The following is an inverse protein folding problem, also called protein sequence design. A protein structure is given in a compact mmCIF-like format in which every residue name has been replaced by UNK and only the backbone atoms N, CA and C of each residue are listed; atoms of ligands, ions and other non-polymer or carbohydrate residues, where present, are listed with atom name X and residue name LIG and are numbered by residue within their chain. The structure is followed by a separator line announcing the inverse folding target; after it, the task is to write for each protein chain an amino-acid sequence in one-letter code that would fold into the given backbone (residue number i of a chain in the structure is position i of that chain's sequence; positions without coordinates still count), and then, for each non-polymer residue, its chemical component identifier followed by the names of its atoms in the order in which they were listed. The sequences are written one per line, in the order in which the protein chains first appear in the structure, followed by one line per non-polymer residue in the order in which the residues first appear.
data_IF_154182551111
#
_entry.id   IF_154182551111
#
_cell.length_a   1.000
_cell.length_b   1.000
_cell.length_c   1.000
_cell.angle_alpha   90.00
_cell.angle_beta   90.00
_cell.angle_gamma   90.00
#
_symmetry.space_group_name_H-M   'P 1'
#
loop_
_entity.id
_entity.type
_entity.pdbx_description
1 polymer ?
#
# COMPACT_ATOMS: atom_id res chain seq x y z
N UNK A 1 14.62 2.48 -27.79
CA UNK A 1 15.20 0.93 -27.41
C UNK A 1 16.04 0.75 -25.80
N UNK A 2 16.04 0.01 -24.60
CA UNK A 2 16.70 -0.05 -24.07
C UNK A 2 17.71 -1.25 -24.48
N UNK A 3 18.87 -1.36 -24.08
CA UNK A 3 19.52 -2.43 -24.83
C UNK A 3 19.26 -3.16 -23.77
N UNK A 4 19.22 -4.29 -23.54
CA UNK A 4 18.93 -6.03 -22.63
C UNK A 4 20.30 -5.93 -21.78
N UNK A 5 19.48 -5.93 -20.06
CA UNK A 5 20.27 -5.82 -19.07
C UNK A 5 20.51 -7.48 -19.10
N UNK A 6 21.80 -7.85 -19.18
CA UNK A 6 22.02 -9.10 -18.64
C UNK A 6 21.63 -9.68 -17.39
N UNK A 7 20.27 -10.36 -16.80
CA UNK A 7 20.21 -10.92 -15.38
C UNK A 7 20.60 -12.34 -15.11
N UNK A 8 21.52 -12.86 -16.09
CA UNK A 8 22.22 -14.25 -15.76
C UNK A 8 23.31 -14.05 -16.55
N UNK A 9 24.19 -14.39 -16.21
CA UNK A 9 26.21 -15.03 -16.22
C UNK A 9 25.84 -14.03 -17.63
N UNK A 10 26.97 -13.12 -17.66
CA UNK A 10 28.00 -12.42 -16.63
C UNK A 10 27.02 -11.41 -16.33
N UNK A 11 26.80 -11.76 -14.50
CA UNK A 11 26.03 -10.59 -13.66
C UNK A 11 26.96 -9.72 -13.29
N UNK A 12 26.05 -8.13 -13.68
CA UNK A 12 26.99 -6.99 -13.29
C UNK A 12 27.00 -6.77 -11.74
N UNK A 13 28.15 -5.76 -11.36
CA UNK A 13 27.90 -6.02 -9.92
C UNK A 13 26.65 -4.93 -9.58
N UNK A 14 26.46 -5.64 -8.05
CA UNK A 14 25.03 -5.19 -7.32
C UNK A 14 24.91 -3.47 -7.49
N UNK A 15 25.85 -2.80 -7.49
CA UNK A 15 25.63 -1.02 -7.44
C UNK A 15 25.55 -0.92 -8.65
N UNK A 16 25.82 -1.40 -10.17
CA UNK A 16 24.83 -1.10 -11.27
C UNK A 16 23.62 -1.55 -11.30
N UNK A 17 22.99 -2.28 -10.99
CA UNK A 17 21.57 -2.03 -10.85
C UNK A 17 20.74 -1.53 -10.17
N UNK A 18 21.20 -0.78 -8.98
CA UNK A 18 20.84 0.38 -8.05
C UNK A 18 20.81 0.88 -8.37
N UNK A 19 21.79 1.42 -9.52
CA UNK A 19 21.78 2.57 -10.59
C UNK A 19 21.22 3.27 -11.47
N UNK A 20 20.76 1.74 -11.98
CA UNK A 20 19.72 1.66 -13.35
C UNK A 20 18.35 2.04 -12.41
N UNK A 21 18.38 1.37 -11.38
CA UNK A 21 16.84 1.82 -10.26
C UNK A 21 16.92 3.49 -10.37
N UNK A 22 18.11 3.96 -9.69
CA UNK A 22 18.14 5.14 -9.51
C UNK A 22 17.97 5.93 -10.63
N UNK A 23 18.37 5.69 -11.92
CA UNK A 23 18.45 6.53 -12.91
C UNK A 23 17.03 6.56 -13.47
N UNK A 24 16.17 5.11 -13.45
CA UNK A 24 14.57 5.48 -13.55
C UNK A 24 13.98 6.07 -12.43
N UNK A 25 14.22 6.51 -11.76
CA UNK A 25 13.26 7.49 -10.85
C UNK A 25 13.64 8.77 -10.92
N UNK A 26 15.07 8.91 -11.31
CA UNK A 26 15.52 10.33 -11.86
C UNK A 26 15.13 10.96 -13.02
N UNK A 27 15.12 9.97 -14.14
CA UNK A 27 13.95 10.46 -14.99
C UNK A 27 12.83 10.32 -15.51
N UNK A 28 11.90 9.77 -14.16
CA UNK A 28 10.31 9.70 -13.67
C UNK A 28 9.46 8.41 -14.50
N UNK A 29 10.85 7.68 -14.78
CA UNK A 29 10.42 6.06 -15.83
C UNK A 29 9.91 4.99 -15.27
N UNK A 30 8.91 5.82 -14.74
CA UNK A 30 8.22 5.04 -13.63
C UNK A 30 7.30 3.29 -13.73
N UNK A 31 6.82 3.58 -15.03
CA UNK A 31 6.41 2.27 -15.67
C UNK A 31 7.78 1.14 -15.93
N UNK A 32 8.60 1.72 -16.47
CA UNK A 32 9.94 0.65 -16.74
C UNK A 32 10.46 0.29 -15.37
N UNK A 33 10.02 1.06 -14.09
CA UNK A 33 10.67 1.04 -13.09
C UNK A 33 10.03 -0.22 -12.83
N UNK A 34 8.39 -0.30 -11.84
CA UNK A 34 8.12 -1.33 -11.95
C UNK A 34 8.07 -2.40 -12.57
N UNK A 35 7.99 -2.78 -13.85
CA UNK A 35 7.91 -3.44 -14.85
C UNK A 35 9.50 -4.52 -14.54
N UNK A 36 10.59 -3.52 -14.27
CA UNK A 36 12.05 -4.13 -13.69
C UNK A 36 11.95 -4.93 -11.98
N UNK A 37 11.24 -3.97 -11.36
CA UNK A 37 11.00 -4.71 -9.95
C UNK A 37 10.59 -5.98 -9.92
N UNK A 38 9.23 -6.38 -11.30
CA UNK A 38 9.15 -7.20 -11.27
C UNK A 38 9.77 -8.42 -11.98
N UNK A 39 10.65 -8.44 -12.91
CA UNK A 39 11.23 -9.08 -13.54
C UNK A 39 12.64 -9.48 -12.81
N UNK A 40 13.29 -8.54 -12.17
CA UNK A 40 14.51 -8.67 -11.58
C UNK A 40 14.48 -9.65 -10.03
N UNK A 41 15.51 -10.88 -10.57
CA UNK A 41 15.64 -11.44 -9.20
C UNK A 41 15.74 -10.38 -8.04
N UNK A 42 15.45 -10.55 -6.65
CA UNK A 42 15.57 -9.59 -5.65
C UNK A 42 17.04 -9.26 -5.09
N UNK A 43 17.79 -10.67 -5.41
CA UNK A 43 18.93 -10.45 -5.00
C UNK A 43 20.54 -9.74 -5.74
N UNK A 44 19.69 -9.05 -7.08
CA UNK A 44 20.30 -8.15 -7.74
C UNK A 44 20.57 -6.88 -7.29
N UNK A 45 20.04 -5.96 -6.19
CA UNK A 45 20.01 -5.02 -5.81
C UNK A 45 19.70 -4.97 -4.68
N UNK A 46 19.89 -4.10 -3.62
CA UNK A 46 19.49 -3.19 -2.42
C UNK A 46 17.81 -3.14 -2.36
N UNK A 47 17.06 -4.01 -1.55
CA UNK A 47 15.70 -4.14 -1.81
C UNK A 47 15.52 -2.61 -0.79
N UNK A 48 16.21 -2.84 0.32
CA UNK A 48 15.97 -2.11 1.35
C UNK A 48 16.07 -0.35 1.30
N UNK A 49 17.58 0.08 0.04
CA UNK A 49 17.75 0.95 -0.46
C UNK A 49 16.89 1.64 -1.38
N UNK A 50 16.15 0.58 -2.22
CA UNK A 50 15.47 1.08 -3.19
C UNK A 50 14.00 1.35 -2.42
N UNK A 51 13.67 0.92 -2.06
CA UNK A 51 12.26 0.98 -0.67
C UNK A 51 12.57 2.41 -0.42
N UNK A 52 13.76 2.89 0.27
CA UNK A 52 13.75 4.19 0.99
C UNK A 52 14.04 5.50 -0.42
N UNK A 53 14.57 5.10 -1.71
CA UNK A 53 14.58 6.12 -3.04
C UNK A 53 13.40 6.34 -3.52
N UNK A 54 12.44 5.14 -3.77
CA UNK A 54 10.79 4.94 -4.02
C UNK A 54 10.05 6.10 -2.82
N UNK A 55 10.28 5.69 -1.56
CA UNK A 55 9.49 6.43 -0.70
C UNK A 55 9.52 7.97 -0.67
N UNK A 56 11.08 8.26 -0.81
CA UNK A 56 11.33 9.61 -0.68
C UNK A 56 11.05 10.45 -1.81
N UNK A 57 10.75 9.51 -3.31
CA UNK A 57 10.35 10.20 -4.59
C UNK A 57 8.77 10.46 -4.46
N UNK A 58 7.89 9.18 -3.70
CA UNK A 58 6.39 9.31 -3.39
C UNK A 58 6.00 10.43 -2.19
N UNK A 59 7.11 10.78 -1.51
CA UNK A 59 6.99 12.15 -0.68
C UNK A 59 6.99 13.36 -1.15
N UNK A 60 7.84 13.68 -2.17
CA UNK A 60 8.08 14.61 -3.03
C UNK A 60 6.63 14.71 -3.79
N UNK A 61 6.13 13.83 -4.23
CA UNK A 61 4.89 14.03 -5.30
C UNK A 61 3.95 14.28 -4.45
N UNK A 62 4.11 13.45 -3.49
CA UNK A 62 2.54 13.56 -2.66
C UNK A 62 2.62 15.84 -2.11
N UNK A 63 3.99 15.94 -1.50
CA UNK A 63 3.99 17.30 -1.17
C UNK A 63 3.57 18.35 -1.91
N UNK A 64 3.66 18.22 -3.35
CA UNK A 64 2.98 19.28 -4.36
C UNK A 64 1.60 19.15 -4.60
N UNK A 65 1.06 17.58 -3.96
CA UNK A 65 -0.46 17.69 -4.15
C UNK A 65 -1.42 18.05 -3.65
N UNK A 66 -1.12 18.67 -1.90
CA UNK A 66 -2.20 19.15 -0.98
C UNK A 66 -2.16 20.22 -1.50
N UNK A 67 -1.42 21.39 -1.88
CA UNK A 67 -1.79 22.30 -2.85
C UNK A 67 -2.29 23.00 -3.94
N UNK A 68 -2.60 21.81 -4.83
CA UNK A 68 -3.15 22.11 -6.14
C UNK A 68 -4.21 20.79 -6.91
N UNK A 69 -5.22 21.36 -7.39
CA UNK A 69 -6.48 20.52 -8.61
C UNK A 69 -5.17 20.12 -9.95
N UNK A 70 -3.98 19.59 -9.92
CA UNK A 70 -3.16 19.05 -11.22
C UNK A 70 -3.53 17.62 -11.02
N UNK A 71 -4.30 17.09 -10.46
CA UNK A 71 -4.63 15.70 -10.11
C UNK A 71 -4.95 14.43 -11.20
N UNK A 72 -4.52 14.79 -12.46
CA UNK A 72 -4.55 13.22 -13.08
C UNK A 72 -3.19 13.11 -13.77
N UNK A 73 -2.43 13.51 -13.97
CA UNK A 73 -0.85 13.30 -14.47
C UNK A 73 0.10 12.80 -13.04
N UNK A 74 0.13 13.81 -12.03
CA UNK A 74 0.16 13.33 -10.87
C UNK A 74 -0.53 12.33 -10.34
N UNK A 75 -1.33 12.28 -10.07
CA UNK A 75 -1.93 10.61 -9.64
C UNK A 75 -1.43 9.63 -10.73
N UNK A 76 -0.92 9.65 -11.70
CA UNK A 76 -0.76 8.61 -12.11
C UNK A 76 0.58 7.94 -11.54
N UNK A 77 1.21 9.09 -11.28
CA UNK A 77 2.93 8.80 -10.93
C UNK A 77 2.91 8.41 -9.97
N UNK A 78 2.47 9.21 -9.01
CA UNK A 78 1.92 8.64 -7.46
C UNK A 78 1.63 7.06 -7.33
N UNK A 79 0.30 6.71 -8.16
CA UNK A 79 -0.57 5.18 -8.32
C UNK A 79 0.90 4.10 -8.19
N UNK A 80 1.76 4.55 -9.56
CA UNK A 80 3.05 3.32 -10.33
C UNK A 80 3.68 3.26 -9.04
N UNK A 81 4.23 4.47 -8.07
CA UNK A 81 5.44 4.83 -7.18
C UNK A 81 4.67 3.72 -5.94
N UNK A 82 3.67 4.15 -5.37
CA UNK A 82 2.67 3.27 -4.62
C UNK A 82 2.86 1.47 -5.06
N UNK A 83 2.49 1.43 -6.41
CA UNK A 83 2.51 -0.43 -6.76
C UNK A 83 4.46 -0.60 -6.55
N UNK A 84 5.00 0.39 -6.81
CA UNK A 84 6.57 -0.54 -6.97
C UNK A 84 6.97 -0.19 -5.52
N UNK A 85 6.12 0.79 -4.56
CA UNK A 85 6.54 0.04 -2.77
C UNK A 85 5.63 -1.53 -2.46
N UNK A 86 4.79 -1.45 -3.04
CA UNK A 86 3.99 -2.83 -2.63
C UNK A 86 4.65 -4.08 -2.81
N UNK A 87 5.00 -3.69 -4.33
CA UNK A 87 5.80 -5.04 -4.56
C UNK A 87 7.10 -5.35 -4.19
N UNK A 88 7.38 -4.14 -4.23
CA UNK A 88 9.08 -4.41 -3.09
C UNK A 88 9.33 -4.67 -1.74
N UNK A 89 8.22 -4.42 -1.17
CA UNK A 89 7.48 -4.82 0.19
C UNK A 89 7.09 -6.08 0.58
N UNK A 90 6.65 -6.67 -0.41
CA UNK A 90 6.16 -7.95 -0.98
C UNK A 90 7.35 -8.91 -1.10
N UNK A 91 8.49 -8.54 -1.90
CA UNK A 91 9.53 -9.13 -2.14
C UNK A 91 10.15 -8.74 -1.04
N UNK A 92 10.51 -7.83 0.53
CA UNK A 92 11.08 -7.38 1.84
C UNK A 92 10.08 -8.90 2.56
N UNK A 93 9.21 -9.49 1.79
CA UNK A 93 8.43 -10.36 3.49
C UNK A 93 7.69 -9.47 4.08
N UNK A 94 7.30 -8.21 4.29
CA UNK A 94 7.19 -7.18 4.86
C UNK A 94 5.54 -6.87 4.46
N UNK A 95 4.56 -8.00 4.11
CA UNK A 95 3.44 -7.78 3.61
C UNK A 95 2.64 -6.58 4.72
N UNK A 96 2.87 -6.46 5.48
CA UNK A 96 1.92 -5.63 6.68
C UNK A 96 2.17 -4.01 6.23
N UNK A 97 3.61 -3.92 6.12
CA UNK A 97 3.68 -2.43 5.83
C UNK A 97 3.41 -2.24 4.04
N UNK A 98 2.99 -3.45 3.40
CA UNK A 98 2.59 -3.35 1.98
C UNK A 98 0.90 -2.89 1.79
N UNK A 99 0.09 -3.49 2.64
CA UNK A 99 -0.94 -3.33 2.74
C UNK A 99 -1.68 -2.00 2.63
N UNK A 100 -0.59 -0.48 2.87
CA UNK A 100 -1.75 0.60 3.24
C UNK A 100 -1.60 0.93 1.34
N UNK A 101 0.01 0.52 0.73
CA UNK A 101 0.40 0.99 -0.73
C UNK A 101 -0.62 0.40 -1.70
N UNK A 102 -1.48 -1.37 -1.05
CA UNK A 102 -2.46 -1.97 -1.74
C UNK A 102 -3.85 -1.54 -1.94
N UNK A 103 -4.08 -0.89 -0.66
CA UNK A 103 -5.46 -0.04 -0.77
C UNK A 103 -5.31 1.44 -1.40
N UNK A 104 -4.89 1.54 -1.37
CA UNK A 104 -5.01 3.23 -2.03
C UNK A 104 -5.07 3.12 -3.45
N UNK A 105 -4.90 2.75 -3.60
CA UNK A 105 -5.02 2.33 -5.73
C UNK A 105 -6.10 1.48 -5.60
N UNK A 106 -6.45 1.07 -5.05
CA UNK A 106 -7.64 0.24 -4.85
C UNK A 106 -7.46 -1.04 -5.46
N UNK A 107 -6.84 -1.91 -5.40
CA UNK A 107 -6.48 -3.37 -6.12
C UNK A 107 -7.64 -4.31 -6.05
N UNK A 108 -8.49 -4.67 -6.47
CA UNK A 108 -9.58 -5.86 -6.14
C UNK A 108 -8.67 -7.33 -5.38
N UNK A 109 -7.42 -7.41 -5.43
CA UNK A 109 -7.00 -8.62 -5.17
C UNK A 109 -6.11 -8.08 -3.82
N UNK A 110 -6.11 -7.23 -2.91
CA UNK A 110 -6.14 -6.95 -1.40
C UNK A 110 -6.92 -8.05 -0.54
N UNK A 111 -8.03 -8.29 -0.47
CA UNK A 111 -8.57 -9.33 0.25
C UNK A 111 -7.71 -10.48 0.24
N UNK A 112 -7.41 -11.22 -0.85
CA UNK A 112 -6.74 -12.15 -0.79
C UNK A 112 -5.43 -12.57 -0.39
N UNK A 113 -5.23 -11.05 -0.33
CA UNK A 113 -3.50 -10.78 0.06
C UNK A 113 -3.59 -10.85 1.80
N UNK A 114 -4.30 -9.82 2.22
CA UNK A 114 -4.77 -10.32 3.94
C UNK A 114 -5.23 -11.37 4.09
N UNK A 115 -5.73 -12.60 3.02
CA UNK A 115 -5.78 -13.66 4.01
C UNK A 115 -4.81 -14.28 3.92
N UNK A 116 -4.14 -14.75 2.63
CA UNK A 116 -3.05 -15.26 2.44
C UNK A 116 -1.90 -14.81 3.19
N UNK A 117 -1.18 -13.97 3.80
CA UNK A 117 0.04 -13.77 4.78
C UNK A 117 -0.74 -13.47 6.07
N UNK A 118 -2.01 -13.64 6.22
CA UNK A 118 -2.46 -12.91 7.94
C UNK A 118 -2.30 -11.93 8.66
N UNK A 119 -2.46 -11.33 7.79
CA UNK A 119 -2.42 -9.62 8.20
C UNK A 119 -3.41 -9.05 8.96
N UNK A 120 -4.28 -9.89 9.64
CA UNK A 120 -5.80 -8.98 10.11
C UNK A 120 -5.16 -8.12 11.24
N UNK A 121 -3.89 -8.23 12.32
CA UNK A 121 -3.45 -7.37 12.97
C UNK A 121 -3.00 -6.07 11.99
N UNK A 122 -2.82 -5.71 11.50
CA UNK A 122 -1.92 -4.86 10.59
C UNK A 122 -3.34 -3.68 9.72
N UNK A 123 -4.15 -4.80 9.66
CA UNK A 123 -5.47 -4.20 9.04
C UNK A 123 -6.35 -3.36 10.08
N UNK A 124 -6.57 -3.78 10.91
CA UNK A 124 -7.16 -3.67 12.27
C UNK A 124 -6.81 -2.47 12.47
N UNK A 125 -5.79 -1.51 12.18
CA UNK A 125 -5.74 0.01 12.09
C UNK A 125 -6.19 0.44 10.85
N UNK A 126 -6.52 -0.30 10.05
CA UNK A 126 -6.82 0.55 8.38
C UNK A 126 -8.01 -0.26 8.44
N UNK A 127 -8.81 -0.16 9.29
CA UNK A 127 -10.31 -1.37 9.38
C UNK A 127 -11.13 -0.35 8.73
N UNK A 128 -11.28 1.41 8.77
CA UNK A 128 -11.78 2.32 7.89
C UNK A 128 -11.58 2.45 6.72
N UNK A 129 -10.59 2.45 5.68
CA UNK A 129 -10.38 2.50 5.08
C UNK A 129 -10.48 1.38 3.90
N UNK A 130 -10.63 -0.14 4.73
CA UNK A 130 -11.04 -1.11 4.22
C UNK A 130 -12.53 -1.34 3.98
N UNK A 131 -13.21 -0.35 4.79
CA UNK A 131 -14.59 -0.82 4.69
C UNK A 131 -15.33 0.30 3.29
N UNK A 132 -14.75 1.44 3.64
CA UNK A 132 -14.67 2.66 2.46
C UNK A 132 -14.43 2.04 1.16
N UNK A 133 -13.51 1.29 0.89
CA UNK A 133 -13.09 0.54 -0.44
C UNK A 133 -14.03 -0.72 -1.09
N UNK A 134 -14.37 -1.46 0.41
CA UNK A 134 -15.27 -2.37 0.17
C UNK A 134 -16.72 -2.09 -0.31
N UNK A 135 -16.88 -0.93 0.44
CA UNK A 135 -18.35 0.23 -0.13
C UNK A 135 -18.16 0.51 -1.58
N UNK A 136 -17.11 1.09 -2.11
CA UNK A 136 -16.99 1.30 -3.35
C UNK A 136 -16.89 0.40 -4.50
N UNK A 137 -16.36 -0.85 -4.29
CA UNK A 137 -16.26 -2.17 -4.76
C UNK A 137 -17.43 -2.71 -5.02
N UNK A 138 -18.22 -2.32 -4.18
CA UNK A 138 -19.78 -2.91 -4.49
C UNK A 138 -20.44 -1.98 -5.04
N UNK A 139 -20.50 -0.68 -5.06
CA UNK A 139 -21.35 0.10 -5.64
C UNK A 139 -20.78 -0.01 -7.37
N UNK A 140 -19.45 -0.37 -7.75
CA UNK A 140 -19.19 -0.33 -9.09
C UNK A 140 -19.69 -1.69 -9.22
N UNK A 141 -19.63 -2.80 -8.94
CA UNK A 141 -20.64 -3.48 -9.58
C UNK A 141 -21.65 -3.94 -9.56
N UNK A 142 -22.53 -2.96 -8.65
CA UNK A 142 -23.47 -2.87 -8.74
C UNK A 142 -24.06 -1.62 -10.07
N UNK A 143 -23.03 -0.51 -10.40
CA UNK A 143 -23.35 -0.03 -11.46
C UNK A 143 -22.88 -1.08 -13.07
N UNK A 144 -21.81 -1.81 -12.67
CA UNK A 144 -22.14 -3.03 -13.96
C UNK A 144 -22.87 -3.99 -14.08
N UNK A 145 -24.06 -3.86 -13.06
CA UNK A 145 -24.43 -4.96 -13.56
C UNK A 145 -24.56 -6.40 -13.03
N UNK A 146 -23.54 -6.54 -12.45
CA UNK A 146 -23.65 -7.92 -11.39
C UNK A 146 -24.36 -8.12 -10.50
N UNK A 147 -25.09 -8.96 -10.35
CA UNK A 147 -25.30 -9.52 -8.93
C UNK A 147 -24.80 -9.52 -7.62
N UNK A 148 -25.31 -8.12 -7.12
CA UNK A 148 -24.03 -7.97 -5.85
C UNK A 148 -24.83 -8.52 -4.60
N UNK A 149 -24.54 -9.67 -4.01
CA UNK A 149 -25.45 -9.62 -2.63
C UNK A 149 -24.74 -8.66 -1.99
N UNK A 150 -25.91 -7.55 -1.88
CA UNK A 150 -25.21 -6.58 -1.22
C UNK A 150 -25.83 -6.99 0.47
N UNK A 151 -26.21 -8.34 0.73
CA UNK A 151 -26.06 -8.84 2.40
C UNK A 151 -24.63 -9.84 2.64
N UNK A 152 -23.95 -9.56 2.07
CA UNK A 152 -22.22 -10.17 2.41
C UNK A 152 -20.83 -9.39 2.24
N UNK A 153 -21.02 -8.10 2.63
CA UNK A 153 -19.60 -7.60 2.64
C UNK A 153 -18.92 -8.26 2.79
N UNK A 154 -17.69 -8.66 1.56
CA UNK A 154 -16.70 -9.74 2.08
C UNK A 154 -15.55 -8.73 3.28
N UNK A 155 -15.43 -7.69 3.49
CA UNK A 155 -14.39 -7.09 4.50
C UNK A 155 -15.43 -8.03 5.82
N UNK A 156 -16.73 -7.11 6.23
CA UNK A 156 -17.55 -7.52 6.63
C UNK A 156 -17.14 -8.87 7.47
N UNK A 157 -17.81 -10.25 6.56
CA UNK A 157 -17.02 -11.50 6.61
C UNK A 157 -16.05 -11.62 6.97
N UNK A 158 -14.75 -11.03 6.29
CA UNK A 158 -13.56 -11.64 7.00
C UNK A 158 -13.04 -10.53 8.26
N UNK A 159 -14.17 -9.67 8.47
CA UNK A 159 -13.20 -9.17 9.73
C UNK A 159 -14.36 -9.94 11.11
N UNK A 160 -15.48 -9.89 11.18
CA UNK A 160 -16.06 -10.91 12.27
C UNK A 160 -15.44 -12.48 12.45
N UNK A 161 -14.90 -13.01 10.60
CA UNK A 161 -14.13 -14.32 11.49
C UNK A 161 -12.77 -14.50 11.68
N UNK A 162 -12.29 -13.44 11.72
CA UNK A 162 -11.10 -13.08 12.41
C UNK A 162 -11.03 -12.18 13.47
N UNK A 163 -12.32 -12.18 14.24
CA UNK A 163 -12.18 -11.44 15.61
C UNK A 163 -11.59 -11.55 16.51
N UNK A 164 -10.84 -12.78 16.73
CA UNK A 164 -9.91 -13.18 17.39
C UNK A 164 -8.45 -12.66 17.43
N UNK A 165 -8.11 -12.05 15.82
CA UNK A 165 -6.88 -11.48 15.76
C UNK A 165 -6.54 -10.03 15.84
N UNK A 166 -7.71 -9.32 16.14
CA UNK A 166 -8.06 -7.89 15.56
C UNK A 166 -8.36 -7.69 17.30
N UNK A 167 -7.33 -7.18 17.88
CA UNK A 167 -7.60 -6.51 19.05
C UNK A 167 -8.26 -5.12 19.43
N UNK A 168 -9.21 -5.49 19.69
CA UNK A 168 -10.26 -4.35 20.27
C UNK A 168 -9.95 -3.57 20.78
N UNK A 169 -9.03 -2.00 20.21
CA UNK A 169 -9.14 -1.20 21.41
C UNK A 169 -10.30 -0.66 21.60
N UNK A 170 -11.00 -0.81 22.48
CA UNK A 170 -11.65 -0.10 23.54
C UNK A 170 -11.22 1.27 23.59
N UNK A 171 -11.63 2.53 22.61
CA UNK A 171 -11.28 3.46 23.17
C UNK A 171 -12.22 3.84 24.55
N UNK A 172 -12.10 3.33 25.58
CA UNK A 172 -12.48 3.79 26.76
C UNK A 172 -12.66 5.42 26.75
N UNK A 173 -13.39 6.04 26.77
CA UNK A 173 -13.51 7.29 26.91
C UNK A 173 -12.75 8.16 28.28
N UNK A 174 -12.02 8.56 28.27
CA UNK A 174 -11.31 8.90 29.78
C UNK A 174 -12.50 9.83 30.45
N UNK A 175 -13.18 8.77 31.33
CA UNK A 175 -13.91 9.54 32.43
C UNK A 175 -13.30 9.99 33.67
N UNK A 176 -12.26 10.85 33.54
CA UNK A 176 -11.09 11.09 34.37
C UNK A 176 -11.25 12.85 34.80
N UNK A 177 -11.91 13.56 34.15
CA UNK A 177 -12.02 14.91 33.72
C UNK A 177 -13.71 15.49 34.60
N UNK A 178 -13.45 15.64 35.66
CA UNK A 178 -14.48 15.30 36.09
C UNK A 178 -15.28 16.04 37.75
N UNK A 179 -14.31 15.58 38.66
CA UNK A 179 -14.42 15.25 40.13
C UNK A 179 -13.53 17.05 40.77
N UNK A 180 -13.09 17.66 40.27
CA UNK A 180 -12.89 18.75 41.44
C UNK A 180 -14.15 19.43 42.11
N UNK A 181 -13.85 18.85 43.47
CA UNK A 181 -14.93 19.11 44.31
C UNK A 181 -15.25 20.28 44.34
N UNK A 182 -16.33 20.75 44.24
CA UNK A 182 -17.80 21.60 45.22
C UNK A 182 -17.63 21.71 46.78
N UNK A 183 -17.17 22.39 47.52
CA UNK A 183 -17.75 21.84 48.59
C UNK A 183 -16.78 21.83 49.64
N UNK A 184 -16.02 23.12 50.42
CA UNK A 184 -16.88 23.71 51.73
C UNK A 184 -15.24 24.25 52.21
N UNK A 185 -15.47 25.55 52.84
CA UNK A 185 -14.84 26.19 54.22
C UNK A 185 -14.71 27.21 53.91
#
# INVERSE_FOLDING_TARGET
VIPYIPINSPMLHRVVYDMILAHFLAHDQLCMLLQTIKEWPKDLYDITAVILAVRADLDKASTYSFSSKVASASSRSTTVLMECLAELYFINRQPGKALPYYLRPRRPNVFNLIRENNLFTDVSDQVLLLVEFDNELMMKKKEEGKAVNESKSEVITLLVDNIHSIPVRILLPNANEGLVSDDNG
#
